data_IF_078081530956
#
_entry.id   IF_078081530956
#
_cell.length_a   1.000
_cell.length_b   1.000
_cell.length_c   1.000
_cell.angle_alpha   90.00
_cell.angle_beta   90.00
_cell.angle_gamma   90.00
#
_symmetry.space_group_name_H-M   'P 1'
#
loop_
_entity.id
_entity.type
_entity.pdbx_description
1 polymer ?
#
# COMPACT_ATOMS: atom_id res chain seq x y z
N UNK A 1 -10.22 17.07 0.42
CA UNK A 1 -10.34 15.80 0.14
C UNK A 1 -10.46 15.22 1.88
N UNK A 2 -11.02 14.55 2.04
CA UNK A 2 -11.13 14.18 3.37
C UNK A 2 -9.73 13.31 3.50
N UNK A 3 -9.22 13.82 5.04
CA UNK A 3 -7.89 13.36 5.64
C UNK A 3 -7.84 12.38 5.45
N UNK A 4 -8.16 11.06 6.19
CA UNK A 4 -8.38 9.61 5.57
C UNK A 4 -7.91 9.20 4.24
N UNK A 5 -8.29 10.47 3.09
CA UNK A 5 -8.45 9.79 1.41
C UNK A 5 -6.26 10.62 1.23
N UNK A 6 -6.55 12.08 1.97
CA UNK A 6 -4.85 12.27 1.69
C UNK A 6 -3.91 11.96 2.40
N UNK A 7 -4.31 11.69 3.68
CA UNK A 7 -3.04 10.41 4.78
C UNK A 7 -3.10 9.04 3.43
N UNK A 8 -4.11 8.09 3.16
CA UNK A 8 -4.03 7.50 2.31
C UNK A 8 -3.36 7.24 0.90
N UNK A 9 -3.43 8.44 0.30
CA UNK A 9 -2.50 9.01 -0.89
C UNK A 9 -1.15 8.90 -0.36
N UNK A 10 -1.14 9.85 0.71
CA UNK A 10 0.36 9.99 0.98
C UNK A 10 1.31 8.63 1.24
N UNK A 11 0.43 7.83 2.16
CA UNK A 11 1.16 6.07 2.23
C UNK A 11 1.50 5.99 0.56
N UNK A 12 0.31 5.70 0.27
CA UNK A 12 0.52 5.03 -1.26
C UNK A 12 1.83 4.91 -2.50
N UNK A 13 1.70 6.85 -2.18
CA UNK A 13 2.58 7.59 -3.10
C UNK A 13 4.53 7.18 -2.17
N UNK A 14 4.34 7.14 -1.32
CA UNK A 14 5.74 6.58 -0.15
C UNK A 14 6.05 5.57 -0.47
N UNK A 15 5.02 4.74 -0.79
CA UNK A 15 5.07 3.65 -0.95
C UNK A 15 5.12 3.03 -2.14
N UNK A 16 5.32 3.50 -3.26
CA UNK A 16 5.19 3.65 -4.80
C UNK A 16 7.04 3.97 -4.55
N UNK A 17 7.08 5.27 -4.33
CA UNK A 17 8.52 6.08 -3.93
C UNK A 17 9.73 5.24 -3.65
N UNK A 18 9.09 4.35 -2.59
CA UNK A 18 10.22 3.20 -2.08
C UNK A 18 10.31 1.93 -2.77
N UNK A 19 8.96 1.50 -3.78
CA UNK A 19 9.20 0.74 -4.59
C UNK A 19 10.23 0.91 -5.56
N UNK A 20 10.25 2.36 -6.07
CA UNK A 20 10.83 2.79 -6.80
C UNK A 20 12.09 2.72 -7.17
N UNK A 21 12.61 3.17 -5.67
CA UNK A 21 14.05 2.88 -5.54
C UNK A 21 14.89 1.80 -4.95
N UNK A 22 13.99 0.47 -5.39
CA UNK A 22 14.46 -0.53 -5.07
C UNK A 22 14.10 -1.34 -6.56
N UNK A 23 13.95 -0.44 -7.80
CA UNK A 23 13.87 -1.22 -9.29
C UNK A 23 15.14 -1.54 -9.72
N UNK A 24 16.25 -1.15 -9.44
CA UNK A 24 17.52 -1.92 -10.16
C UNK A 24 17.42 -3.22 -9.66
N UNK A 25 17.28 -3.45 -8.33
CA UNK A 25 17.82 -4.52 -7.60
C UNK A 25 16.37 -5.88 -8.70
N UNK A 26 15.28 -5.24 -8.19
CA UNK A 26 13.96 -5.59 -9.13
C UNK A 26 14.83 -6.48 -10.33
N UNK A 27 14.94 -5.16 -11.03
CA UNK A 27 15.52 -5.66 -12.65
C UNK A 27 16.59 -6.67 -12.57
N UNK A 28 17.86 -6.31 -11.68
CA UNK A 28 18.94 -7.27 -11.51
C UNK A 28 18.07 -8.85 -11.76
N UNK A 29 17.14 -8.87 -10.26
CA UNK A 29 16.30 -10.23 -10.17
C UNK A 29 15.96 -10.99 -11.31
N UNK A 30 15.31 -10.13 -12.15
CA UNK A 30 14.77 -10.91 -12.63
C UNK A 30 15.32 -10.83 -14.40
N UNK A 31 16.66 -10.74 -14.43
CA UNK A 31 17.68 -10.92 -15.40
C UNK A 31 17.93 -12.15 -14.83
N UNK A 32 18.49 -12.41 -13.67
CA UNK A 32 18.98 -13.28 -13.34
C UNK A 32 17.89 -14.67 -13.27
N UNK A 33 16.73 -14.36 -12.75
CA UNK A 33 15.46 -15.41 -12.80
C UNK A 33 14.10 -14.97 -12.86
N UNK A 34 13.78 -15.04 -14.43
CA UNK A 34 12.40 -14.30 -14.88
C UNK A 34 11.08 -14.31 -14.24
N UNK A 35 11.24 -15.63 -13.22
CA UNK A 35 10.27 -15.50 -12.34
C UNK A 35 10.58 -16.37 -11.49
N UNK A 36 10.58 -15.49 -10.04
CA UNK A 36 10.34 -15.99 -8.32
C UNK A 36 9.21 -14.84 -8.04
N UNK A 37 9.08 -15.83 -7.13
CA UNK A 37 7.85 -15.77 -5.82
C UNK A 37 7.75 -14.31 -5.19
N UNK A 38 9.36 -13.64 -5.35
CA UNK A 38 9.81 -12.54 -4.79
C UNK A 38 9.65 -11.20 -6.17
N UNK A 39 9.56 -11.40 -7.13
CA UNK A 39 9.36 -10.93 -8.13
C UNK A 39 7.86 -10.52 -8.41
N UNK A 40 6.86 -11.33 -7.92
CA UNK A 40 6.00 -11.71 -8.69
C UNK A 40 4.85 -10.71 -7.62
N UNK A 41 5.47 -10.60 -6.21
CA UNK A 41 5.20 -10.21 -5.06
C UNK A 41 5.36 -8.52 -5.66
N UNK A 42 6.39 -7.82 -5.91
CA UNK A 42 6.96 -7.02 -6.18
C UNK A 42 6.19 -6.14 -7.52
N UNK A 43 5.85 -7.21 -8.33
CA UNK A 43 4.86 -6.50 -9.52
C UNK A 43 3.89 -6.33 -8.82
N UNK A 44 2.90 -6.85 -8.54
CA UNK A 44 1.62 -6.88 -7.48
C UNK A 44 1.41 -5.88 -6.77
N UNK A 45 2.31 -5.64 -6.24
CA UNK A 45 2.54 -4.41 -5.12
C UNK A 45 2.75 -3.00 -6.37
N UNK A 46 3.22 -2.81 -7.20
CA UNK A 46 3.93 -1.83 -7.87
C UNK A 46 2.29 -1.51 -8.93
N UNK A 47 1.95 -2.56 -9.14
CA UNK A 47 0.75 -2.60 -10.03
C UNK A 47 -0.81 -1.96 -9.15
N UNK A 48 -0.74 -2.78 -7.91
CA UNK A 48 -1.88 -2.23 -6.92
C UNK A 48 -1.34 -0.83 -6.32
N UNK A 49 -0.42 -0.27 -6.48
CA UNK A 49 -0.20 0.97 -5.65
C UNK A 49 -0.61 1.76 -6.97
N UNK A 50 -0.31 1.79 -8.27
CA UNK A 50 -0.38 2.67 -9.06
C UNK A 50 -1.89 2.80 -9.95
N UNK A 51 -2.45 1.76 -9.34
CA UNK A 51 -3.64 0.99 -9.71
C UNK A 51 -4.55 1.97 -8.97
N UNK A 52 -4.50 1.58 -7.75
CA UNK A 52 -5.23 2.02 -6.48
C UNK A 52 -5.53 3.50 -6.35
N UNK A 53 -3.99 4.34 -6.76
CA UNK A 53 -4.05 5.48 -6.34
C UNK A 53 -4.92 6.64 -7.80
N UNK A 54 -4.68 5.82 -8.74
CA UNK A 54 -5.42 6.06 -10.29
C UNK A 54 -7.31 6.26 -9.78
N UNK A 55 -7.60 4.95 -9.47
CA UNK A 55 -8.88 4.45 -8.92
C UNK A 55 -9.35 5.95 -8.09
N UNK A 56 -8.46 5.77 -6.93
CA UNK A 56 -8.93 6.75 -5.80
C UNK A 56 -9.28 8.43 -6.49
N UNK A 57 -8.21 8.68 -7.07
CA UNK A 57 -8.20 10.23 -8.20
C UNK A 57 -9.51 10.11 -9.11
N UNK A 58 -9.07 9.63 -9.99
CA UNK A 58 -10.47 9.76 -11.47
C UNK A 58 -10.89 8.63 -11.10
N UNK A 59 -11.45 7.59 -10.54
CA UNK A 59 -12.65 6.82 -11.12
C UNK A 59 -13.46 6.45 -9.17
N UNK A 60 -13.33 7.60 -8.29
CA UNK A 60 -13.53 7.48 -6.89
C UNK A 60 -14.16 6.03 -6.85
N UNK A 61 -15.60 6.11 -7.14
CA UNK A 61 -16.72 4.93 -6.61
C UNK A 61 -15.85 3.39 -6.44
N UNK A 62 -15.19 3.13 -7.31
CA UNK A 62 -14.19 2.03 -7.57
C UNK A 62 -13.05 1.86 -6.81
N UNK A 63 -12.99 2.84 -6.07
CA UNK A 63 -11.41 2.92 -5.34
C UNK A 63 -11.71 2.71 -3.86
N UNK A 64 -12.51 2.40 -3.52
CA UNK A 64 -12.43 2.56 -1.72
C UNK A 64 -12.12 0.74 -1.19
N UNK A 65 -12.28 -0.22 -1.97
CA UNK A 65 -12.10 -1.62 -1.87
C UNK A 65 -11.07 -1.82 -2.28
N UNK A 66 -10.18 -1.58 -3.72
CA UNK A 66 -8.48 -1.20 -3.68
C UNK A 66 -7.83 -0.54 -2.60
N UNK A 67 -8.04 0.84 -1.96
CA UNK A 67 -7.76 1.16 -0.98
C UNK A 67 -7.70 1.06 0.32
N UNK A 68 -8.73 0.22 0.92
CA UNK A 68 -8.66 -0.60 2.19
C UNK A 68 -7.36 -2.31 1.75
N UNK A 69 -7.95 -2.54 0.47
CA UNK A 69 -6.85 -3.77 0.40
C UNK A 69 -5.13 -3.64 0.21
N UNK A 70 -5.44 -2.35 -0.12
CA UNK A 70 -3.77 -1.75 -0.32
C UNK A 70 -3.06 -1.46 1.49
N UNK A 71 -3.95 -1.10 2.23
CA UNK A 71 -3.86 -0.60 3.39
C UNK A 71 -3.32 -1.88 4.30
N UNK A 72 -4.20 -3.38 4.07
CA UNK A 72 -3.55 -4.60 4.11
C UNK A 72 -2.33 -4.79 4.36
N UNK A 73 -2.09 -4.98 3.34
CA UNK A 73 -0.35 -4.89 3.33
C UNK A 73 0.63 -4.61 4.29
N UNK A 74 0.08 -3.59 5.01
CA UNK A 74 1.02 -3.44 6.39
C UNK A 74 0.84 -4.15 7.44
N UNK A 75 -0.12 -5.08 7.60
CA UNK A 75 -0.30 -6.12 8.39
C UNK A 75 0.57 -7.27 8.66
N UNK A 76 1.06 -7.61 7.01
CA UNK A 76 2.11 -9.05 6.97
C UNK A 76 3.36 -7.90 6.84
N UNK A 77 4.01 -6.52 6.81
CA UNK A 77 4.79 -6.20 6.82
C UNK A 77 5.59 -6.25 8.26
N UNK A 78 4.51 -5.68 9.30
CA UNK A 78 5.33 -5.18 10.73
C UNK A 78 5.81 -7.12 10.87
N UNK A 79 4.97 -8.02 11.13
CA UNK A 79 5.54 -9.21 11.39
C UNK A 79 6.48 -9.63 10.52
N UNK A 80 7.25 -9.32 9.41
CA UNK A 80 8.17 -9.51 8.69
C UNK A 80 8.93 -8.71 9.05
N UNK A 81 8.91 -7.46 9.41
CA UNK A 81 10.34 -5.97 9.71
C UNK A 81 10.38 -6.92 11.53
N UNK A 82 9.81 -7.14 11.97
CA UNK A 82 10.03 -7.53 13.23
C UNK A 82 10.71 -8.83 13.67
N UNK A 83 10.35 -10.03 12.33
CA UNK A 83 11.08 -11.23 12.49
C UNK A 83 12.66 -10.53 12.05
N UNK A 84 12.63 -9.82 10.66
CA UNK A 84 13.90 -9.42 10.38
C UNK A 84 14.89 -8.68 11.53
N UNK A 85 14.59 -8.09 12.00
CA UNK A 85 14.87 -7.42 13.56
C UNK A 85 15.51 -7.77 14.81
N UNK A 86 14.69 -8.96 14.41
CA UNK A 86 14.51 -9.76 16.15
C UNK A 86 13.63 -9.18 17.25
N UNK A 87 13.43 -8.19 17.18
CA UNK A 87 12.25 -7.31 17.73
C UNK A 87 11.34 -6.89 17.28
N UNK A 88 10.04 -6.77 18.02
CA UNK A 88 8.86 -6.49 18.10
C UNK A 88 8.43 -5.10 18.14
N UNK A 89 8.98 -3.88 18.77
CA UNK A 89 9.34 -3.06 18.51
C UNK A 89 8.79 -1.92 17.34
N UNK A 90 10.09 -2.35 16.28
CA UNK A 90 9.73 -1.63 14.68
C UNK A 90 8.83 -2.32 13.83
N UNK A 91 8.07 -3.47 14.34
CA UNK A 91 7.25 -4.09 13.30
C UNK A 91 5.69 -3.52 13.94
N UNK A 92 5.49 -2.97 15.05
CA UNK A 92 4.43 -2.35 15.62
C UNK A 92 3.69 -1.24 14.85
N UNK A 93 4.69 0.39 14.10
CA UNK A 93 4.18 0.60 13.35
C UNK A 93 3.40 0.78 12.35
N UNK A 94 3.77 -0.13 11.47
CA UNK A 94 3.32 -0.44 9.92
C UNK A 94 1.96 -1.10 10.58
N UNK A 95 1.63 -1.74 11.30
CA UNK A 95 0.32 -2.56 12.02
C UNK A 95 -0.42 -1.17 12.54
N UNK A 96 0.15 -0.19 13.13
CA UNK A 96 -0.69 0.42 13.68
C UNK A 96 -1.01 1.57 12.73
N UNK A 97 -0.59 2.07 11.15
CA UNK A 97 -0.94 2.78 10.44
C UNK A 97 -2.22 1.90 9.50
N UNK A 98 -1.57 0.75 9.79
CA UNK A 98 -3.05 -0.04 8.88
C UNK A 98 -4.16 -0.02 9.45
N UNK A 99 -4.11 -0.35 10.92
CA UNK A 99 -5.53 0.14 11.32
C UNK A 99 -5.92 1.42 11.52
N UNK A 100 -5.07 2.47 11.62
CA UNK A 100 -5.73 3.80 11.41
C UNK A 100 -6.08 4.45 9.96
N UNK A 101 -5.11 3.51 9.01
CA UNK A 101 -5.76 3.73 7.64
C UNK A 101 -7.48 3.50 7.40
N UNK A 102 -7.25 1.96 7.57
CA UNK A 102 -8.62 1.15 7.23
C UNK A 102 -9.87 1.98 8.31
N UNK A 103 -9.56 2.29 9.59
CA UNK A 103 -10.77 2.89 9.95
C UNK A 103 -10.80 4.25 9.13
N UNK A 104 -9.98 5.22 9.32
CA UNK A 104 -10.51 5.95 8.39
C UNK A 104 -10.97 6.00 6.87
N UNK A 105 -10.54 5.30 6.29
CA UNK A 105 -11.14 4.93 4.65
C UNK A 105 -12.70 3.84 4.97
N UNK A 106 -12.88 3.49 6.46
CA UNK A 106 -14.05 2.95 6.33
C UNK A 106 -15.30 3.80 7.43
N UNK A 107 -14.66 5.54 7.50
CA UNK A 107 -15.25 6.15 7.99
C UNK A 107 -16.17 7.50 6.54
N UNK A 108 -17.41 7.81 7.45
CA UNK A 108 -18.41 8.57 6.43
C UNK A 108 -18.19 9.30 5.57
N UNK A 109 -16.86 10.11 6.00
CA UNK A 109 -16.33 11.45 5.24
C UNK A 109 -15.90 10.56 3.78
N UNK A 110 -14.87 9.58 4.03
CA UNK A 110 -14.46 8.80 3.35
C UNK A 110 -14.96 8.19 2.19
N UNK A 111 -16.26 7.80 2.59
CA UNK A 111 -17.37 7.25 1.77
C UNK A 111 -18.09 8.13 1.17
N UNK A 112 -18.66 9.12 1.51
CA UNK A 112 -19.09 10.39 0.78
C UNK A 112 -18.04 10.72 -0.33
N UNK A 113 -16.73 10.83 0.00
CA UNK A 113 -16.19 11.83 -1.17
C UNK A 113 -15.76 10.54 -2.04
N UNK A 114 -15.64 9.34 -1.85
CA UNK A 114 -15.86 8.03 -2.86
C UNK A 114 -16.97 8.15 -3.74
N UNK A 115 -18.02 8.41 -3.43
CA UNK A 115 -19.04 8.42 -3.67
C UNK A 115 -19.46 9.31 -4.54
N UNK A 116 -18.96 10.37 -4.28
CA UNK A 116 -19.30 11.60 -5.68
C UNK A 116 -18.35 10.83 -7.04
N UNK A 117 -19.37 10.82 -7.60
CA UNK A 117 -19.47 10.72 -9.30
C UNK A 117 -19.51 11.92 -10.01
#
# INVERSE_FOLDING_TARGET
MPIAIVAFLTYALLLLAGLGLTLGRIVEQATNAPITLQGVVWMALIAACIFTITLVIQRKGAGRGFAIGLSTVLFPAGPLIALTLGNWLPGLPPILIAMLLIRGLRGDSAREWLNEI
#
